data_IF_674698448985
#
_entry.id   IF_674698448985
#
_cell.length_a   1.000
_cell.length_b   1.000
_cell.length_c   1.000
_cell.angle_alpha   90.00
_cell.angle_beta   90.00
_cell.angle_gamma   90.00
#
_symmetry.space_group_name_H-M   'P 1'
#
loop_
_entity.id
_entity.type
_entity.pdbx_description
1 polymer ?
#
# COMPACT_ATOMS: atom_id res chain seq x y z
N UNK A 1 46.18 -26.94 34.18
CA UNK A 1 46.00 -25.67 33.63
C UNK A 1 44.93 -25.88 32.67
N UNK A 2 43.51 -25.50 32.97
CA UNK A 2 42.42 -25.41 32.02
C UNK A 2 42.11 -24.14 31.28
N UNK A 3 42.09 -24.57 29.77
CA UNK A 3 41.52 -23.03 28.59
C UNK A 3 40.56 -22.19 29.29
N UNK A 4 40.19 -20.98 29.62
CA UNK A 4 38.84 -20.39 29.75
C UNK A 4 38.31 -19.82 28.84
N UNK A 5 36.92 -20.41 28.31
CA UNK A 5 36.20 -19.86 27.14
C UNK A 5 35.62 -18.87 27.52
N UNK A 6 35.64 -18.07 25.93
CA UNK A 6 35.10 -16.70 26.26
C UNK A 6 34.00 -16.21 26.54
N UNK A 7 33.78 -15.34 27.70
CA UNK A 7 32.50 -15.05 27.92
C UNK A 7 32.62 -13.52 27.90
N UNK A 8 32.14 -12.60 26.62
CA UNK A 8 31.82 -11.80 26.83
C UNK A 8 30.82 -11.25 25.35
N UNK A 9 29.65 -12.05 25.70
CA UNK A 9 28.11 -11.18 25.27
C UNK A 9 27.12 -11.83 25.83
N UNK A 10 27.19 -12.23 26.81
CA UNK A 10 26.30 -13.07 27.71
C UNK A 10 25.04 -12.34 28.53
N UNK A 11 24.30 -11.28 27.78
CA UNK A 11 23.52 -10.70 28.18
C UNK A 11 21.90 -11.89 28.23
N UNK A 12 21.88 -12.44 29.23
CA UNK A 12 21.25 -13.98 29.90
C UNK A 12 19.99 -13.56 28.66
N UNK A 13 19.42 -14.77 28.22
CA UNK A 13 18.45 -14.84 27.90
C UNK A 13 17.56 -14.77 28.41
N UNK A 14 16.97 -15.07 29.56
CA UNK A 14 15.97 -14.47 30.41
C UNK A 14 15.68 -13.11 30.53
N UNK A 15 16.76 -12.61 30.37
CA UNK A 15 17.18 -11.00 30.90
C UNK A 15 16.57 -9.96 29.47
N UNK A 16 16.82 -10.85 28.25
CA UNK A 16 15.83 -10.24 26.51
C UNK A 16 14.42 -10.76 26.67
N UNK A 17 14.39 -11.95 27.12
CA UNK A 17 12.90 -12.21 27.18
C UNK A 17 11.91 -11.11 27.82
N UNK A 18 12.45 -10.90 28.68
CA UNK A 18 11.59 -10.25 30.02
C UNK A 18 11.60 -8.86 29.43
N UNK A 19 12.82 -7.80 28.93
CA UNK A 19 12.86 -6.61 28.40
C UNK A 19 11.82 -6.66 26.86
N UNK A 20 11.64 -7.85 25.64
CA UNK A 20 11.12 -7.44 24.87
C UNK A 20 9.55 -8.13 24.95
N UNK A 21 9.41 -8.94 25.99
CA UNK A 21 8.12 -9.02 27.06
C UNK A 21 7.56 -8.11 27.18
N UNK A 22 8.48 -6.89 28.02
CA UNK A 22 7.63 -5.61 28.78
C UNK A 22 7.57 -4.96 27.22
N UNK A 23 7.95 -4.81 26.37
CA UNK A 23 7.84 -4.05 25.16
C UNK A 23 6.52 -5.05 24.55
N UNK A 24 6.31 -5.69 24.71
CA UNK A 24 5.05 -6.73 23.59
C UNK A 24 4.56 -7.90 24.54
N UNK A 25 3.72 -7.47 25.65
CA UNK A 25 3.06 -8.07 26.54
C UNK A 25 1.68 -9.20 25.88
N UNK A 26 1.24 -8.31 24.88
CA UNK A 26 0.40 -9.19 24.52
C UNK A 26 0.77 -10.67 23.08
N UNK A 27 2.11 -10.02 22.65
CA UNK A 27 2.69 -11.26 21.88
C UNK A 27 3.53 -12.35 22.38
N UNK A 28 3.05 -13.41 21.93
CA UNK A 28 3.81 -14.86 22.41
C UNK A 28 5.26 -14.32 21.52
N UNK A 29 7.21 -15.15 22.02
CA UNK A 29 7.99 -14.51 21.65
C UNK A 29 8.67 -16.20 21.43
N UNK A 30 9.19 -16.20 19.95
CA UNK A 30 9.93 -17.23 19.56
C UNK A 30 10.91 -16.67 19.06
N UNK A 31 12.35 -17.16 19.83
CA UNK A 31 13.44 -17.06 20.17
C UNK A 31 14.29 -18.12 18.74
N UNK A 32 14.66 -17.60 18.00
CA UNK A 32 15.93 -18.76 17.17
C UNK A 32 16.41 -18.88 18.28
N UNK A 33 17.13 -20.14 18.21
CA UNK A 33 18.24 -20.49 19.10
C UNK A 33 19.12 -21.60 17.78
N UNK A 34 19.82 -21.18 17.26
CA UNK A 34 20.36 -22.37 16.06
C UNK A 34 19.55 -22.83 15.27
N UNK A 35 18.70 -24.09 14.79
CA UNK A 35 17.91 -24.90 14.15
C UNK A 35 16.72 -24.60 14.42
N UNK A 36 16.28 -23.88 16.08
CA UNK A 36 14.85 -24.22 16.72
C UNK A 36 14.85 -22.91 16.94
N UNK A 37 13.33 -22.95 17.33
CA UNK A 37 12.69 -21.85 18.09
C UNK A 37 12.35 -22.07 19.58
N UNK A 38 13.07 -21.51 20.51
CA UNK A 38 12.38 -21.38 22.22
C UNK A 38 11.82 -20.42 22.47
N UNK A 39 10.61 -21.45 23.10
CA UNK A 39 9.69 -20.29 23.97
C UNK A 39 9.69 -20.23 25.87
N UNK A 40 8.96 -19.63 25.94
CA UNK A 40 9.78 -19.74 27.71
C UNK A 40 8.39 -19.12 28.48
N UNK A 41 8.45 -19.74 29.88
CA UNK A 41 7.56 -19.27 30.58
C UNK A 41 5.87 -19.39 30.32
N UNK A 42 5.30 -18.51 30.87
CA UNK A 42 3.51 -18.67 30.14
C UNK A 42 3.58 -18.53 28.69
N UNK A 43 4.37 -18.10 27.98
CA UNK A 43 4.29 -18.73 26.21
C UNK A 43 4.69 -19.90 25.86
N UNK A 44 5.09 -20.94 26.77
CA UNK A 44 6.21 -22.20 26.24
C UNK A 44 4.81 -22.42 26.71
N UNK A 45 3.83 -22.78 27.69
CA UNK A 45 2.53 -23.50 27.92
C UNK A 45 1.78 -22.66 27.46
N UNK A 46 1.30 -21.62 26.80
CA UNK A 46 0.61 -21.24 26.07
C UNK A 46 0.73 -22.05 24.44
N UNK A 47 1.94 -22.44 23.80
CA UNK A 47 2.32 -22.58 22.63
C UNK A 47 2.16 -24.19 22.48
N UNK A 48 2.21 -25.01 24.11
CA UNK A 48 2.06 -26.54 24.06
C UNK A 48 1.03 -26.74 23.89
N UNK A 49 0.32 -25.92 24.76
CA UNK A 49 -1.34 -26.17 24.47
C UNK A 49 -2.20 -26.15 23.12
N UNK A 50 -1.65 -25.42 22.21
CA UNK A 50 -2.01 -24.91 20.65
C UNK A 50 -1.41 -25.69 20.08
N UNK A 51 0.05 -25.96 19.96
CA UNK A 51 0.96 -27.05 19.16
C UNK A 51 1.09 -28.36 19.55
N UNK A 52 0.24 -28.88 20.27
CA UNK A 52 1.24 -29.97 21.20
C UNK A 52 1.95 -30.75 20.75
N UNK A 53 3.15 -29.39 21.72
CA UNK A 53 4.50 -30.09 21.52
C UNK A 53 5.29 -29.55 23.24
N UNK A 54 6.11 -30.77 23.63
CA UNK A 54 6.52 -31.36 24.97
C UNK A 54 6.88 -29.89 25.49
N UNK A 55 6.81 -29.56 26.92
CA UNK A 55 7.85 -28.77 27.94
C UNK A 55 8.38 -29.14 28.37
N UNK A 56 9.72 -29.03 28.25
CA UNK A 56 10.66 -29.17 29.46
C UNK A 56 11.12 -28.02 30.34
N UNK A 57 11.17 -28.52 31.90
CA UNK A 57 11.64 -27.74 32.72
C UNK A 57 13.24 -27.57 32.54
N UNK A 58 13.52 -26.66 32.33
CA UNK A 58 15.19 -26.17 31.87
C UNK A 58 16.21 -25.39 32.92
N UNK A 59 16.81 -25.48 34.03
CA UNK A 59 17.63 -24.45 34.14
C UNK A 59 18.49 -23.15 33.75
N UNK A 60 18.02 -22.40 33.34
CA UNK A 60 19.05 -21.47 32.67
C UNK A 60 20.33 -20.78 33.63
N UNK A 61 21.37 -20.64 33.04
CA UNK A 61 22.65 -20.10 33.36
C UNK A 61 22.01 -19.31 34.20
N UNK A 62 21.54 -17.64 34.27
CA UNK A 62 21.09 -16.73 34.43
C UNK A 62 19.99 -16.75 35.56
N UNK A 63 19.59 -17.97 35.93
CA UNK A 63 17.98 -18.07 36.82
C UNK A 63 18.21 -19.38 37.33
N UNK A 64 18.29 -19.25 39.18
CA UNK A 64 18.00 -20.17 39.73
C UNK A 64 17.13 -21.01 39.83
N UNK A 65 16.20 -20.96 39.15
CA UNK A 65 14.45 -21.93 39.70
C UNK A 65 14.90 -22.47 37.90
N UNK A 66 13.84 -23.14 37.70
CA UNK A 66 13.40 -23.87 36.68
C UNK A 66 12.54 -23.03 36.03
N UNK A 67 12.37 -22.96 34.29
CA UNK A 67 12.03 -22.39 33.81
C UNK A 67 11.11 -23.48 32.45
N UNK A 68 10.09 -23.09 32.34
CA UNK A 68 9.27 -24.20 31.26
C UNK A 68 9.89 -23.44 30.03
N UNK A 69 10.33 -24.70 29.43
CA UNK A 69 10.83 -23.99 27.97
C UNK A 69 10.02 -25.19 26.86
N UNK A 70 9.10 -24.38 25.73
CA UNK A 70 9.00 -25.27 25.11
C UNK A 70 9.72 -25.19 23.47
N UNK A 71 9.74 -25.71 22.57
CA UNK A 71 11.06 -25.56 21.38
C UNK A 71 10.04 -26.60 20.23
N UNK A 72 10.61 -25.80 18.74
CA UNK A 72 10.05 -27.05 17.55
C UNK A 72 11.51 -26.54 16.67
N UNK A 73 11.78 -27.64 15.52
CA UNK A 73 12.76 -27.13 14.78
C UNK A 73 11.69 -25.73 13.70
N UNK A 74 13.09 -25.08 13.43
CA UNK A 74 13.04 -24.42 12.48
C UNK A 74 12.03 -24.05 11.25
N UNK A 75 12.22 -25.37 10.72
CA UNK A 75 11.65 -26.02 9.68
C UNK A 75 10.27 -26.20 9.92
N UNK A 76 10.13 -26.64 10.80
CA UNK A 76 8.33 -26.63 11.61
C UNK A 76 7.55 -25.31 11.55
N UNK A 77 8.33 -24.36 11.38
CA UNK A 77 7.62 -22.54 11.67
C UNK A 77 6.39 -22.09 10.94
N UNK A 78 6.40 -22.91 9.39
CA UNK A 78 5.56 -22.52 8.31
C UNK A 78 4.56 -23.77 8.95
N UNK A 79 4.36 -24.57 9.16
CA UNK A 79 3.07 -25.73 9.90
C UNK A 79 2.76 -24.74 11.24
N UNK A 80 3.25 -24.30 12.14
CA UNK A 80 3.38 -24.13 13.22
C UNK A 80 2.77 -22.45 13.66
N UNK A 81 3.43 -21.66 12.99
CA UNK A 81 3.03 -19.83 12.87
C UNK A 81 1.61 -19.88 12.41
N UNK A 82 0.84 -20.29 11.20
CA UNK A 82 -0.41 -20.36 10.95
C UNK A 82 -1.20 -21.55 11.70
N UNK A 83 -1.20 -22.41 12.77
CA UNK A 83 -2.07 -22.65 13.83
C UNK A 83 -1.69 -21.57 14.98
N UNK A 84 -0.46 -21.37 15.57
CA UNK A 84 -1.19 -20.02 16.82
C UNK A 84 -1.72 -18.63 15.89
N UNK A 85 -1.62 -18.26 14.67
CA UNK A 85 -2.15 -16.93 14.36
C UNK A 85 -3.87 -17.35 14.54
N UNK A 86 -4.63 -18.55 14.14
CA UNK A 86 -5.48 -18.61 14.33
C UNK A 86 -6.57 -19.19 15.29
N UNK A 87 -5.59 -19.25 16.43
CA UNK A 87 -5.60 -19.36 17.59
C UNK A 87 -5.83 -18.09 18.38
N UNK A 88 -5.77 -16.87 17.25
CA UNK A 88 -6.10 -15.74 18.08
C UNK A 88 -3.90 -14.75 18.82
N UNK A 89 -3.52 -15.88 18.87
CA UNK A 89 -2.19 -15.38 19.83
C UNK A 89 -1.63 -14.48 18.41
N UNK A 90 -1.07 -13.30 19.42
CA UNK A 90 -0.37 -12.31 18.20
C UNK A 90 0.99 -13.37 18.48
N UNK A 91 2.21 -13.20 17.50
CA UNK A 91 3.39 -13.98 17.65
C UNK A 91 4.28 -12.77 17.19
N UNK A 92 5.28 -12.66 17.95
CA UNK A 92 6.73 -12.20 17.65
C UNK A 92 7.63 -13.19 17.45
N UNK A 93 8.62 -12.94 16.20
CA UNK A 93 9.52 -13.79 15.84
C UNK A 93 10.72 -12.92 16.03
N UNK A 94 11.61 -13.26 16.91
CA UNK A 94 13.29 -12.86 17.67
C UNK A 94 13.92 -13.95 17.10
N UNK A 95 14.51 -12.85 15.83
CA UNK A 95 16.33 -13.69 15.29
C UNK A 95 17.25 -12.93 15.44
N UNK A 96 18.17 -13.40 15.46
CA UNK A 96 19.44 -13.19 16.08
C UNK A 96 20.53 -12.28 14.69
N UNK A 97 20.39 -10.96 14.98
CA UNK A 97 21.18 -10.31 14.22
C UNK A 97 22.70 -10.45 14.00
N UNK A 98 22.68 -11.39 12.90
CA UNK A 98 24.66 -12.04 12.51
C UNK A 98 24.96 -10.79 12.43
N UNK A 99 26.33 -10.26 12.47
CA UNK A 99 26.72 -9.15 12.39
C UNK A 99 28.09 -9.57 11.85
N UNK A 100 27.94 -9.13 10.41
CA UNK A 100 28.65 -9.82 9.24
C UNK A 100 29.81 -9.95 9.21
N UNK A 101 30.82 -9.23 10.08
CA UNK A 101 31.98 -9.98 10.69
C UNK A 101 32.47 -11.16 11.08
N UNK A 102 31.57 -11.66 11.35
CA UNK A 102 32.14 -13.62 11.86
C UNK A 102 31.44 -13.83 10.89
N UNK A 103 31.41 -14.41 9.51
CA UNK A 103 31.60 -15.12 8.95
C UNK A 103 32.61 -16.09 8.04
N UNK A 104 33.79 -14.79 7.97
CA UNK A 104 35.06 -15.45 7.63
C UNK A 104 35.85 -16.93 8.37
N UNK A 105 34.86 -17.24 9.80
CA UNK A 105 35.84 -18.12 10.17
C UNK A 105 35.41 -19.43 10.72
N UNK A 106 33.97 -19.93 9.93
CA UNK A 106 33.30 -20.46 9.72
C UNK A 106 33.06 -21.49 8.96
N UNK A 107 33.68 -21.09 7.59
CA UNK A 107 32.98 -21.85 6.23
C UNK A 107 34.15 -23.06 5.78
N UNK A 108 35.27 -22.99 6.54
CA UNK A 108 36.43 -23.82 6.02
C UNK A 108 36.13 -24.92 7.01
N UNK A 109 35.08 -25.88 7.65
CA UNK A 109 34.87 -26.72 8.30
C UNK A 109 33.96 -27.83 7.81
N UNK A 110 32.93 -27.52 6.77
CA UNK A 110 31.60 -28.00 6.69
C UNK A 110 31.54 -28.67 5.42
N UNK A 111 32.88 -28.73 4.40
CA UNK A 111 32.69 -29.07 3.24
C UNK A 111 33.67 -30.41 3.15
N UNK A 112 34.08 -31.77 4.24
CA UNK A 112 34.41 -32.84 3.73
C UNK A 112 34.06 -34.11 4.87
N UNK A 113 32.73 -34.28 4.39
CA UNK A 113 32.41 -35.57 4.93
C UNK A 113 30.90 -35.35 4.48
N UNK A 114 30.83 -36.16 3.08
CA UNK A 114 29.71 -37.42 2.71
C UNK A 114 30.03 -38.19 1.34
N UNK A 115 29.94 -39.27 1.39
CA UNK A 115 29.68 -40.53 -0.01
C UNK A 115 30.22 -40.30 -1.01
N UNK A 116 30.92 -41.08 -1.39
CA UNK A 116 31.52 -41.50 -2.57
C UNK A 116 31.10 -42.89 -2.42
N UNK A 117 31.00 -43.41 -3.82
CA UNK A 117 30.15 -44.96 -4.09
C UNK A 117 28.94 -44.75 -5.35
N UNK A 118 28.85 -44.88 -6.56
CA UNK A 118 29.59 -45.84 -7.31
C UNK A 118 28.35 -46.21 -8.42
N UNK A 119 28.62 -46.20 -9.65
CA UNK A 119 27.98 -46.92 -10.82
C UNK A 119 26.73 -47.28 -10.91
N UNK A 120 26.21 -47.58 -12.12
CA UNK A 120 26.17 -47.72 -13.65
C UNK A 120 25.47 -46.72 -14.51
N UNK A 121 26.42 -46.32 -15.74
CA UNK A 121 26.55 -46.77 -17.12
C UNK A 121 25.28 -46.69 -17.78
N UNK A 122 24.55 -45.96 -18.75
CA UNK A 122 25.15 -46.20 -20.27
C UNK A 122 25.04 -45.23 -21.11
N UNK A 123 26.01 -45.45 -22.46
CA UNK A 123 25.38 -44.47 -23.82
C UNK A 123 24.86 -43.02 -23.93
N UNK A 124 25.31 -41.98 -24.68
CA UNK A 124 25.62 -42.55 -26.12
C UNK A 124 26.59 -40.94 -26.54
N UNK A 125 26.75 -41.14 -27.68
CA UNK A 125 28.32 -40.84 -28.33
C UNK A 125 28.33 -39.26 -29.19
N UNK A 126 29.08 -38.44 -29.37
CA UNK A 126 29.78 -37.55 -30.11
C UNK A 126 28.84 -36.57 -30.98
N UNK A 127 29.45 -35.12 -31.36
CA UNK A 127 30.93 -34.43 -31.57
C UNK A 127 31.13 -33.24 -31.74
N UNK A 128 31.91 -32.78 -31.30
CA UNK A 128 32.96 -31.21 -31.91
C UNK A 128 31.63 -29.64 -32.07
N UNK A 129 32.40 -28.70 -32.51
CA UNK A 129 34.09 -28.27 -32.44
C UNK A 129 33.82 -26.89 -31.07
N UNK A 130 35.02 -26.12 -30.44
CA UNK A 130 36.33 -25.91 -30.72
C UNK A 130 36.77 -24.61 -31.48
N UNK A 131 37.43 -23.52 -31.02
CA UNK A 131 38.19 -23.32 -29.65
C UNK A 131 38.51 -21.67 -29.79
N UNK A 132 39.11 -21.70 -28.56
CA UNK A 132 40.09 -20.49 -28.28
C UNK A 132 39.80 -18.89 -28.97
N UNK A 133 40.24 -17.76 -28.31
CA UNK A 133 41.30 -17.73 -27.01
C UNK A 133 41.85 -16.82 -27.95
N UNK A 134 42.43 -15.28 -27.79
CA UNK A 134 43.50 -15.02 -27.12
C UNK A 134 43.78 -13.23 -26.86
N UNK A 135 44.78 -13.00 -26.05
CA UNK A 135 44.73 -11.47 -26.19
C UNK A 135 46.00 -10.56 -26.40
N UNK A 136 46.62 -9.45 -26.15
CA UNK A 136 46.74 -8.30 -25.26
C UNK A 136 46.23 -7.02 -25.99
N UNK A 137 47.05 -5.84 -26.13
CA UNK A 137 47.60 -5.12 -23.98
C UNK A 137 46.77 -3.66 -24.50
N UNK A 138 48.45 -2.48 -24.53
CA UNK A 138 47.98 -1.53 -24.41
C UNK A 138 48.59 -0.96 -25.76
N UNK A 139 49.21 0.75 -25.28
CA UNK A 139 49.68 1.53 -24.14
C UNK A 139 49.99 3.06 -24.62
N UNK A 140 49.39 3.98 -23.93
CA UNK A 140 50.06 5.44 -23.99
C UNK A 140 50.33 6.61 -25.23
N UNK A 141 50.78 8.24 -24.89
CA UNK A 141 50.84 9.54 -24.12
C UNK A 141 50.33 10.62 -24.57
N UNK A 142 50.80 11.67 -23.51
CA UNK A 142 51.07 13.13 -23.93
C UNK A 142 49.68 13.92 -24.02
N UNK A 143 49.43 15.13 -23.78
CA UNK A 143 50.04 16.41 -22.94
C UNK A 143 50.82 17.19 -23.91
N UNK A 144 50.85 18.68 -23.68
CA UNK A 144 50.75 19.35 -22.49
C UNK A 144 50.56 21.30 -22.63
N UNK A 145 50.10 21.93 -21.61
CA UNK A 145 50.21 23.30 -21.36
C UNK A 145 49.36 24.30 -21.93
N UNK A 146 49.27 25.61 -21.33
CA UNK A 146 49.54 27.06 -21.54
C UNK A 146 48.38 28.09 -20.96
N UNK A 147 48.65 29.08 -20.12
CA UNK A 147 48.02 29.71 -19.84
C UNK A 147 48.49 31.59 -19.76
N UNK A 148 47.62 32.62 -20.31
CA UNK A 148 47.68 34.09 -20.20
C UNK A 148 46.90 34.77 -19.99
N UNK A 149 46.66 35.72 -19.66
CA UNK A 149 46.93 37.12 -18.48
C UNK A 149 47.40 38.34 -18.70
N UNK A 150 46.77 39.58 -17.81
CA UNK A 150 46.54 41.04 -18.36
C UNK A 150 45.53 41.39 -18.95
N UNK A 151 45.02 42.77 -18.91
CA UNK A 151 45.20 43.95 -17.75
C UNK A 151 44.18 44.44 -17.60
N UNK A 152 44.10 46.04 -16.84
CA UNK A 152 43.50 46.19 -16.10
C UNK A 152 42.63 48.11 -16.27
N UNK A 153 42.04 48.44 -15.75
CA UNK A 153 41.24 49.95 -15.53
C UNK A 153 40.20 50.34 -16.40
N UNK A 154 39.66 51.16 -15.80
CA UNK A 154 39.22 52.10 -14.57
C UNK A 154 37.86 53.00 -14.64
N UNK A 155 37.17 53.14 -13.22
CA UNK A 155 36.94 54.69 -12.73
C UNK A 155 35.75 54.64 -13.58
N UNK A 156 34.58 55.66 -12.90
CA UNK A 156 34.49 55.49 -11.66
C UNK A 156 32.46 55.80 -10.99
N UNK A 157 32.47 56.09 -9.71
CA UNK A 157 31.67 56.80 -9.41
C UNK A 157 30.38 57.32 -9.90
N UNK A 158 29.04 57.46 -9.31
CA UNK A 158 28.74 56.74 -7.27
C UNK A 158 27.17 57.38 -7.61
N UNK A 159 26.54 57.41 -6.46
CA UNK A 159 27.10 57.66 -4.71
C UNK A 159 25.78 57.19 -4.22
N UNK A 160 25.58 56.46 -2.88
CA UNK A 160 24.10 56.63 -2.08
C UNK A 160 23.21 56.17 -2.19
N UNK A 161 23.04 54.40 -1.42
CA UNK A 161 21.65 54.28 -1.27
C UNK A 161 21.72 52.29 -0.99
N UNK A 162 21.20 52.76 0.75
CA UNK A 162 21.38 51.81 1.36
C UNK A 162 20.12 50.75 1.08
N UNK A 163 20.77 49.48 1.14
CA UNK A 163 20.01 48.23 2.43
C UNK A 163 20.28 46.52 2.00
N UNK A 164 21.26 46.18 3.39
CA UNK A 164 20.74 44.71 3.36
C UNK A 164 21.54 43.65 2.06
N UNK A 165 22.84 43.15 2.40
CA UNK A 165 23.62 42.21 1.63
C UNK A 165 23.33 40.93 2.35
N UNK A 166 22.81 40.14 1.31
CA UNK A 166 22.97 38.77 1.42
C UNK A 166 24.56 38.26 1.42
N UNK A 167 24.98 37.70 2.03
CA UNK A 167 26.62 36.40 1.93
C UNK A 167 26.38 35.14 1.61
N UNK A 168 26.41 35.03 0.99
CA UNK A 168 26.87 33.47 0.30
C UNK A 168 27.78 32.78 0.25
N UNK A 169 28.36 31.95 1.71
CA UNK A 169 30.13 31.73 1.44
C UNK A 169 30.05 29.92 1.20
N UNK A 170 30.54 29.62 0.05
CA UNK A 170 30.48 28.44 0.04
C UNK A 170 32.12 28.44 0.53
N UNK A 171 32.42 26.89 1.86
CA UNK A 171 33.56 26.65 1.79
C UNK A 171 33.80 24.90 1.85
N UNK A 172 34.19 24.17 0.51
CA UNK A 172 34.22 22.74 0.84
C UNK A 172 35.53 22.63 1.76
N UNK A 173 35.02 21.39 2.70
CA UNK A 173 35.86 21.28 2.72
C UNK A 173 35.57 19.71 3.68
N UNK A 174 36.41 18.68 3.79
CA UNK A 174 36.12 16.84 4.03
C UNK A 174 35.53 17.14 5.77
N UNK A 175 34.66 16.20 5.53
CA UNK A 175 33.87 15.38 6.77
C UNK A 175 33.47 14.17 6.99
N UNK A 176 34.94 13.57 7.61
CA UNK A 176 34.33 12.35 8.60
C UNK A 176 33.02 11.60 8.53
N UNK A 177 32.92 10.30 8.79
CA UNK A 177 31.35 10.07 8.71
C UNK A 177 31.08 9.53 10.07
N UNK A 178 31.42 10.40 10.93
CA UNK A 178 30.69 9.89 12.80
C UNK A 178 29.12 10.32 12.57
N UNK A 179 28.68 9.16 13.27
CA UNK A 179 27.48 8.74 12.96
C UNK A 179 26.41 9.80 14.33
N UNK A 180 26.27 11.20 13.87
CA UNK A 180 25.93 12.13 14.44
C UNK A 180 24.19 11.60 14.53
N UNK A 181 23.65 10.79 15.90
CA UNK A 181 22.56 10.91 16.34
C UNK A 181 21.82 12.57 16.05
N UNK A 182 20.65 11.61 14.98
CA UNK A 182 19.59 12.67 14.32
C UNK A 182 18.61 13.45 15.18
N UNK A 183 18.54 14.79 16.27
CA UNK A 183 17.82 15.26 16.80
C UNK A 183 16.76 15.23 15.66
N UNK A 184 15.70 15.56 16.41
CA UNK A 184 14.33 15.27 15.80
C UNK A 184 13.61 16.57 14.74
N UNK A 185 13.65 16.25 13.51
CA UNK A 185 13.03 17.20 13.02
C UNK A 185 11.36 17.42 13.50
N UNK A 186 11.38 18.83 13.45
CA UNK A 186 9.75 19.32 13.56
C UNK A 186 9.32 19.37 12.59
N UNK A 187 7.89 18.66 12.68
CA UNK A 187 6.87 18.30 12.03
C UNK A 187 6.60 18.84 10.58
N UNK A 188 6.03 18.74 9.76
CA UNK A 188 6.14 19.36 8.73
C UNK A 188 4.80 19.60 8.37
N UNK A 189 3.82 18.79 9.34
CA UNK A 189 2.40 19.29 9.47
C UNK A 189 2.04 17.99 10.70
N UNK A 190 1.22 17.90 11.43
CA UNK A 190 0.41 17.58 12.49
C UNK A 190 -1.04 17.20 11.61
N UNK A 191 -1.40 15.87 11.30
CA UNK A 191 -2.85 15.47 11.14
C UNK A 191 -4.02 15.87 11.99
N UNK A 192 -4.85 15.52 11.93
CA UNK A 192 -6.31 15.80 12.37
C UNK A 192 -6.51 14.71 13.52
N UNK A 193 -5.61 13.41 13.03
CA UNK A 193 -5.63 12.08 14.37
C UNK A 193 -4.37 12.36 15.07
N UNK A 194 -3.88 13.76 15.41
CA UNK A 194 -2.21 14.15 15.96
C UNK A 194 -1.35 13.69 15.06
N UNK A 195 -1.11 12.70 14.24
CA UNK A 195 0.02 12.27 13.85
C UNK A 195 0.85 13.18 13.31
N UNK A 196 2.49 13.20 13.54
CA UNK A 196 3.39 13.82 12.87
C UNK A 196 3.88 13.82 11.81
N UNK A 197 3.96 14.63 10.77
CA UNK A 197 4.10 14.16 9.03
C UNK A 197 5.71 14.51 9.50
N UNK A 198 6.62 14.06 9.14
CA UNK A 198 8.11 14.31 9.82
C UNK A 198 8.65 14.52 8.72
N UNK A 199 8.93 14.06 7.31
CA UNK A 199 9.90 14.14 6.35
C UNK A 199 8.46 13.08 4.84
N UNK A 200 7.86 14.52 4.19
CA UNK A 200 7.67 14.62 2.91
C UNK A 200 8.46 14.81 1.59
N UNK A 201 8.77 14.02 1.07
CA UNK A 201 9.76 14.76 -0.65
C UNK A 201 9.58 13.56 -1.84
N UNK A 202 9.91 14.36 -2.57
CA UNK A 202 9.41 13.62 -3.92
C UNK A 202 11.04 12.75 -4.07
N UNK A 203 11.16 12.07 -5.02
CA UNK A 203 12.35 11.52 -5.40
C UNK A 203 12.45 10.44 -6.86
N UNK A 204 13.22 10.42 -7.48
CA UNK A 204 12.93 9.79 -8.96
C UNK A 204 13.59 8.42 -8.75
N UNK A 205 12.65 7.72 -9.90
CA UNK A 205 13.01 5.99 -9.77
C UNK A 205 14.27 5.73 -10.61
N UNK A 206 14.84 4.60 -9.44
CA UNK A 206 16.24 3.87 -9.47
C UNK A 206 16.46 2.96 -11.05
N UNK A 207 15.01 2.54 -11.34
CA UNK A 207 14.09 1.71 -12.81
C UNK A 207 13.65 2.41 -14.12
N UNK A 208 13.44 3.86 -13.68
CA UNK A 208 12.79 4.32 -14.45
C UNK A 208 12.91 5.98 -14.03
N UNK A 209 14.05 6.69 -15.02
CA UNK A 209 14.41 8.16 -15.14
C UNK A 209 13.23 8.80 -15.20
N UNK A 210 12.24 8.54 -16.44
CA UNK A 210 10.77 9.13 -16.12
C UNK A 210 9.82 9.12 -15.09
N UNK A 211 10.09 8.37 -14.16
CA UNK A 211 8.85 8.11 -13.19
C UNK A 211 9.36 8.66 -11.80
N UNK A 212 8.91 9.53 -11.01
CA UNK A 212 8.68 10.48 -10.03
C UNK A 212 7.88 10.12 -9.13
N UNK A 213 8.74 9.94 -7.79
CA UNK A 213 7.85 9.36 -6.68
C UNK A 213 7.69 10.02 -5.21
N UNK A 214 6.31 10.53 -4.77
CA UNK A 214 5.93 11.55 -3.53
C UNK A 214 5.65 10.16 -2.77
N UNK A 215 6.96 10.52 -1.56
CA UNK A 215 6.18 9.55 -0.01
C UNK A 215 6.91 10.61 0.75
N UNK A 216 5.83 9.73 2.43
CA UNK A 216 5.94 10.64 3.37
C UNK A 216 6.63 9.89 4.86
N UNK A 217 6.78 10.05 5.47
CA UNK A 217 6.94 9.71 7.16
C UNK A 217 5.89 10.18 8.08
N UNK A 218 4.58 9.25 8.70
CA UNK A 218 4.16 9.77 9.62
C UNK A 218 4.36 8.55 11.04
N UNK A 219 4.77 9.38 12.00
CA UNK A 219 5.50 9.15 13.03
C UNK A 219 6.14 7.93 13.04
N UNK A 220 7.18 8.44 12.12
CA UNK A 220 8.24 7.54 11.29
C UNK A 220 7.95 6.47 10.78
N UNK A 221 6.88 6.48 10.75
CA UNK A 221 6.58 5.02 9.48
C UNK A 221 6.48 5.91 8.07
N UNK A 222 7.28 4.94 7.25
CA UNK A 222 7.39 5.31 5.56
C UNK A 222 5.99 4.86 5.28
N UNK A 223 5.34 5.88 4.24
CA UNK A 223 4.37 5.44 3.60
C UNK A 223 4.76 5.20 2.06
N UNK A 224 3.90 3.67 1.29
CA UNK A 224 4.07 3.58 0.14
C UNK A 224 4.27 4.39 -0.79
N UNK A 225 4.93 4.27 -1.41
CA UNK A 225 5.32 5.57 -2.39
C UNK A 225 4.34 5.45 -3.59
N UNK A 226 3.77 6.84 -3.88
CA UNK A 226 2.83 7.08 -4.95
C UNK A 226 3.67 7.48 -6.24
N UNK A 227 3.19 7.22 -7.50
CA UNK A 227 4.14 7.74 -8.47
C UNK A 227 3.15 9.25 -8.65
N UNK A 228 4.25 10.37 -8.90
CA UNK A 228 3.47 11.42 -9.19
C UNK A 228 3.04 11.93 -10.76
N UNK A 229 1.94 12.90 -10.78
CA UNK A 229 1.94 13.50 -12.33
C UNK A 229 2.48 14.23 -12.21
N UNK A 230 3.23 14.91 -13.87
CA UNK A 230 3.97 15.35 -14.08
C UNK A 230 3.99 17.22 -14.12
N UNK A 231 2.60 17.14 -13.69
CA UNK A 231 2.10 19.01 -13.14
C UNK A 231 2.94 18.97 -11.81
N UNK A 232 2.43 18.06 -10.52
CA UNK A 232 2.63 18.06 -9.68
C UNK A 232 4.33 18.00 -9.38
N UNK A 233 4.89 17.13 -10.45
CA UNK A 233 6.46 17.42 -10.62
C UNK A 233 7.12 18.82 -10.76
N UNK A 234 6.53 19.21 -11.86
CA UNK A 234 7.07 20.57 -11.93
C UNK A 234 6.52 21.74 -10.77
N UNK A 235 5.23 21.95 -10.33
CA UNK A 235 4.80 22.63 -9.19
C UNK A 235 5.88 22.06 -8.05
N UNK A 236 6.27 21.04 -7.86
CA UNK A 236 6.94 21.21 -6.68
C UNK A 236 8.40 21.47 -6.90
N UNK A 237 8.94 21.20 -8.06
CA UNK A 237 10.33 21.83 -8.31
C UNK A 237 10.29 23.41 -8.37
N UNK A 238 9.46 24.23 -8.92
CA UNK A 238 9.01 25.31 -8.71
C UNK A 238 8.58 25.74 -7.30
N UNK A 239 8.44 24.95 -6.17
CA UNK A 239 8.19 25.44 -5.18
C UNK A 239 6.55 25.78 -5.15
N UNK A 240 5.78 25.99 -6.07
CA UNK A 240 4.47 26.35 -5.97
C UNK A 240 3.75 24.87 -5.33
N UNK A 241 4.02 23.93 -5.26
CA UNK A 241 3.26 22.80 -4.47
C UNK A 241 4.22 22.46 -3.38
N UNK A 242 2.92 22.89 -2.13
CA UNK A 242 3.55 22.29 -0.74
C UNK A 242 3.65 20.87 -0.32
N UNK A 243 4.73 20.45 0.79
CA UNK A 243 4.25 19.08 1.17
C UNK A 243 2.93 18.88 1.82
N UNK A 244 2.08 19.40 2.34
CA UNK A 244 0.87 19.67 2.86
C UNK A 244 -0.45 18.86 1.73
N UNK A 245 0.22 20.25 0.24
CA UNK A 245 -0.57 19.51 -0.73
C UNK A 245 -0.76 18.27 -1.42
N UNK A 246 0.68 18.00 -1.60
CA UNK A 246 1.24 16.57 -1.54
C UNK A 246 0.85 15.52 -0.71
N UNK A 247 0.70 16.01 0.45
CA UNK A 247 -0.21 14.59 1.57
C UNK A 247 -1.69 14.82 0.67
N UNK A 248 -2.53 15.64 1.04
CA UNK A 248 -3.75 16.05 0.23
C UNK A 248 -3.89 14.96 -0.52
N UNK A 249 -2.88 15.53 -2.10
CA UNK A 249 -3.48 14.56 -3.14
C UNK A 249 -3.14 13.27 -3.11
N UNK A 250 -2.02 12.54 -2.78
CA UNK A 250 -1.54 11.37 -2.43
C UNK A 250 -1.37 10.61 -1.66
N UNK A 251 -2.50 11.32 -0.44
CA UNK A 251 -2.48 10.46 1.31
C UNK A 251 -3.51 10.67 1.55
N UNK A 252 -4.71 11.74 1.00
CA UNK A 252 -5.97 11.91 1.68
C UNK A 252 -6.50 11.00 2.61
N UNK A 253 -6.26 9.90 2.83
CA UNK A 253 -7.22 9.22 3.88
C UNK A 253 -6.18 8.75 5.01
N UNK A 254 -4.95 9.46 4.88
CA UNK A 254 -3.88 9.55 5.97
C UNK A 254 -3.99 10.81 6.77
N UNK A 255 -5.16 12.09 6.31
CA UNK A 255 -5.46 13.33 6.78
C UNK A 255 -6.33 13.36 7.44
N UNK A 256 -7.13 12.49 6.67
CA UNK A 256 -8.73 12.34 7.19
C UNK A 256 -9.15 11.71 8.59
N UNK A 257 -10.19 12.38 9.39
CA UNK A 257 -10.04 11.64 11.12
C UNK A 257 -10.49 10.59 11.19
N UNK A 258 -10.10 9.41 11.69
CA UNK A 258 -10.59 7.72 11.95
C UNK A 258 -11.95 8.21 12.66
N UNK A 259 -12.81 6.96 12.16
CA UNK A 259 -13.62 6.31 12.53
C UNK A 259 -13.40 5.56 14.18
N UNK A 260 -14.59 5.62 14.84
CA UNK A 260 -14.25 4.90 16.55
C UNK A 260 -13.79 3.60 16.94
N UNK A 261 -13.32 2.42 16.79
CA UNK A 261 -13.10 1.22 17.11
C UNK A 261 -14.67 0.59 16.54
N UNK A 262 -15.06 1.40 17.73
CA UNK A 262 -16.84 0.19 18.12
C UNK A 262 -17.56 0.53 16.20
N UNK A 263 -17.19 1.42 15.88
CA UNK A 263 -18.36 1.95 14.78
C UNK A 263 -17.40 1.30 13.72
N UNK A 264 -16.66 0.41 13.35
CA UNK A 264 -15.77 -0.35 12.89
C UNK A 264 -16.04 -2.25 13.28
N UNK A 265 -16.22 -2.29 14.11
CA UNK A 265 -16.15 -3.89 14.59
C UNK A 265 -17.48 -3.92 15.21
N UNK A 266 -18.80 -3.36 15.37
CA UNK A 266 -20.53 -3.40 15.63
C UNK A 266 -20.58 -4.83 14.50
N UNK A 267 -21.71 -5.45 14.94
CA UNK A 267 -22.73 -5.99 13.91
C UNK A 267 -22.68 -5.18 12.89
N UNK A 268 -23.10 -5.00 11.74
CA UNK A 268 -23.07 -3.86 10.47
C UNK A 268 -24.41 -4.34 10.05
N UNK A 269 -25.53 -3.03 10.69
CA UNK A 269 -27.07 -3.08 10.09
C UNK A 269 -26.61 -2.03 9.15
N UNK A 270 -27.35 -2.46 7.78
CA UNK A 270 -27.73 -1.23 6.27
C UNK A 270 -29.06 -1.03 6.52
N UNK A 271 -30.01 0.36 6.01
CA UNK A 271 -31.11 0.64 5.29
C UNK A 271 -30.78 -0.53 4.21
N UNK A 272 -31.49 -1.72 3.77
CA UNK A 272 -32.24 -2.07 2.94
C UNK A 272 -33.46 -1.78 2.53
N UNK A 273 -34.20 -2.89 1.28
CA UNK A 273 -35.27 -2.43 0.70
C UNK A 273 -36.10 -2.91 1.27
N UNK A 274 -36.27 -4.15 2.02
CA UNK A 274 -37.04 -5.17 2.66
C UNK A 274 -37.23 -4.88 3.79
N UNK A 275 -36.29 -4.00 4.94
CA UNK A 275 -35.86 -3.90 6.51
C UNK A 275 -34.22 -3.78 6.57
N UNK A 276 -33.77 -3.81 7.95
CA UNK A 276 -31.97 -3.74 8.06
C UNK A 276 -31.83 -4.97 7.52
N UNK A 277 -30.72 -5.09 7.05
CA UNK A 277 -29.58 -6.06 6.38
C UNK A 277 -28.47 -5.97 7.02
N UNK A 278 -28.58 -7.51 7.81
CA UNK A 278 -27.50 -7.54 8.87
C UNK A 278 -26.19 -8.37 8.04
N UNK A 279 -25.03 -7.80 7.55
CA UNK A 279 -23.94 -8.19 7.06
C UNK A 279 -23.15 -8.64 8.57
N UNK A 280 -23.23 -10.10 8.45
CA UNK A 280 -22.44 -11.09 9.30
C UNK A 280 -20.81 -11.07 9.11
N UNK A 281 -20.40 -10.38 8.21
CA UNK A 281 -18.91 -10.36 8.14
C UNK A 281 -18.48 -9.78 6.33
N UNK A 282 -17.25 -8.82 7.32
CA UNK A 282 -16.59 -7.61 5.84
C UNK A 282 -15.23 -7.69 6.06
N UNK A 283 -14.18 -8.47 4.78
CA UNK A 283 -13.23 -8.39 5.23
C UNK A 283 -12.28 -8.06 3.47
N UNK A 284 -11.34 -7.76 3.68
CA UNK A 284 -10.43 -7.64 2.59
C UNK A 284 -9.63 -8.80 2.19
N UNK A 285 -9.65 -9.39 1.26
CA UNK A 285 -8.58 -10.50 0.88
C UNK A 285 -7.68 -9.82 -1.05
N UNK A 286 -6.63 -10.58 -1.03
CA UNK A 286 -6.46 -10.86 -2.34
C UNK A 286 -6.73 -11.89 -2.88
N UNK A 287 -6.86 -11.75 -4.43
CA UNK A 287 -7.21 -12.77 -5.66
C UNK A 287 -6.13 -13.53 -5.84
N UNK A 288 -6.22 -14.71 -5.53
CA UNK A 288 -5.18 -15.83 -6.10
C UNK A 288 -5.02 -16.65 -7.06
N UNK A 289 -6.60 -16.94 -7.50
CA UNK A 289 -7.23 -18.00 -8.75
C UNK A 289 -6.44 -17.29 -9.75
N UNK A 290 -5.58 -17.91 -10.34
CA UNK A 290 -5.17 -17.50 -11.58
C UNK A 290 -5.34 -17.23 -13.12
N UNK A 291 -6.79 -17.79 -13.03
CA UNK A 291 -7.51 -17.90 -14.10
C UNK A 291 -8.79 -16.97 -13.94
N UNK A 292 -8.94 -15.55 -12.74
CA UNK A 292 -9.30 -14.97 -12.96
C UNK A 292 -9.14 -13.72 -13.63
N UNK A 293 -9.80 -12.81 -14.06
CA UNK A 293 -9.37 -11.45 -14.88
C UNK A 293 -8.82 -10.44 -13.62
N UNK A 294 -9.24 -10.59 -12.88
CA UNK A 294 -8.48 -9.93 -10.60
C UNK A 294 -8.20 -10.37 -10.38
N UNK A 295 -7.43 -11.62 -11.08
CA UNK A 295 -5.86 -12.21 -10.30
C UNK A 295 -5.09 -11.43 -9.32
N UNK A 296 -5.04 -10.92 -8.50
CA UNK A 296 -3.42 -10.19 -7.54
C UNK A 296 -4.52 -9.09 -7.22
N UNK A 297 -5.22 -8.78 -7.47
CA UNK A 297 -6.23 -7.76 -7.32
C UNK A 297 -6.65 -7.75 -5.84
N UNK A 298 -6.72 -6.56 -5.25
CA UNK A 298 -8.05 -7.00 -3.77
C UNK A 298 -8.97 -6.72 -3.76
N UNK A 299 -9.91 -8.00 -3.48
CA UNK A 299 -11.16 -7.38 -3.35
C UNK A 299 -11.74 -7.46 -1.63
N UNK A 300 -13.16 -6.81 -1.79
CA UNK A 300 -14.07 -6.95 -0.67
C UNK A 300 -14.76 -8.08 -0.88
N UNK A 301 -14.61 -8.46 0.17
CA UNK A 301 -15.53 -9.62 0.46
C UNK A 301 -17.10 -9.62 2.09
N UNK A 302 -17.77 -9.53 1.47
CA UNK A 302 -19.26 -9.13 2.55
C UNK A 302 -20.10 -10.55 2.52
N UNK A 303 -20.14 -11.03 3.61
CA UNK A 303 -21.42 -11.70 3.63
C UNK A 303 -22.34 -10.89 4.37
N UNK A 304 -23.71 -11.38 3.71
CA UNK A 304 -25.09 -10.64 4.00
C UNK A 304 -26.04 -11.89 4.17
N UNK A 305 -26.64 -12.08 5.63
CA UNK A 305 -27.12 -13.63 5.55
C UNK A 305 -26.46 -14.32 5.34
N UNK A 306 -27.17 -15.06 4.28
CA UNK A 306 -26.72 -16.67 3.56
C UNK A 306 -25.95 -16.09 2.13
N UNK A 307 -26.16 -14.74 1.84
CA UNK A 307 -25.60 -14.08 0.43
C UNK A 307 -23.93 -13.83 0.83
N UNK A 308 -23.32 -14.04 -0.34
CA UNK A 308 -22.16 -14.04 -0.25
C UNK A 308 -21.64 -13.23 -1.34
N UNK A 309 -20.83 -12.18 -1.19
CA UNK A 309 -21.03 -11.48 -2.55
C UNK A 309 -19.17 -10.85 -2.05
N UNK A 310 -18.48 -10.82 -3.46
CA UNK A 310 -17.16 -10.22 -3.64
C UNK A 310 -16.90 -8.76 -5.13
N UNK A 311 -16.44 -7.94 -4.63
CA UNK A 311 -16.38 -6.70 -5.73
C UNK A 311 -14.72 -6.49 -5.59
N UNK A 312 -14.15 -6.01 -6.53
CA UNK A 312 -12.85 -5.40 -6.60
C UNK A 312 -12.81 -4.56 -6.08
N UNK A 313 -11.56 -3.83 -4.98
CA UNK A 313 -11.93 -2.94 -4.44
C UNK A 313 -10.86 -1.98 -5.00
N UNK A 314 -11.32 -0.98 -4.79
CA UNK A 314 -10.64 0.59 -5.25
C UNK A 314 -9.44 0.82 -4.38
N UNK A 315 -8.27 1.81 -4.90
CA UNK A 315 -7.28 1.96 -4.45
C UNK A 315 -7.24 3.14 -3.40
N UNK A 316 -8.47 3.71 -3.40
CA UNK A 316 -9.05 4.76 -2.40
C UNK A 316 -9.55 3.93 -1.59
N UNK A 317 -10.55 3.02 -1.85
CA UNK A 317 -11.74 2.53 -0.89
C UNK A 317 -10.77 0.99 0.01
N UNK A 318 -9.59 0.63 -0.26
CA UNK A 318 -8.18 0.15 0.49
C UNK A 318 -7.51 0.66 1.45
N UNK A 319 -7.18 2.08 1.30
CA UNK A 319 -6.69 2.77 1.79
C UNK A 319 -7.86 3.27 3.08
N UNK A 320 -9.26 3.66 2.51
CA UNK A 320 -10.13 4.12 3.66
C UNK A 320 -10.27 3.04 4.27
N UNK A 321 -10.67 1.63 3.92
CA UNK A 321 -10.40 0.40 5.07
C UNK A 321 -9.43 0.19 6.33
N UNK A 322 -8.26 0.55 5.69
CA UNK A 322 -7.00 0.08 6.40
C UNK A 322 -6.66 1.26 7.55
N UNK A 323 -6.81 2.22 7.01
CA UNK A 323 -6.61 3.60 7.48
C UNK A 323 -7.58 4.31 8.50
N UNK A 324 -9.15 3.00 8.66
CA UNK A 324 -10.33 3.46 9.54
C UNK A 324 -11.11 4.94 9.34
N UNK A 325 -10.66 5.50 8.11
CA UNK A 325 -11.51 6.69 7.84
C UNK A 325 -12.95 6.42 7.14
N UNK A 326 -13.47 5.38 6.49
CA UNK A 326 -14.87 4.80 6.23
C UNK A 326 -14.99 3.81 7.79
N UNK A 327 -16.45 4.08 7.22
CA UNK A 327 -17.26 2.57 7.84
C UNK A 327 -17.34 1.53 6.95
N UNK A 328 -17.42 0.27 7.60
CA UNK A 328 -17.38 -0.37 6.92
C UNK A 328 -19.20 -0.64 5.94
N UNK A 329 -19.58 -0.09 6.72
CA UNK A 329 -21.14 0.02 6.24
C UNK A 329 -21.09 1.21 4.94
N UNK A 330 -20.15 2.44 5.17
CA UNK A 330 -20.31 3.30 3.87
C UNK A 330 -19.53 2.10 2.57
N UNK A 331 -18.06 1.58 2.81
CA UNK A 331 -17.42 0.96 2.11
C UNK A 331 -18.51 -0.30 1.69
N UNK A 332 -19.28 -0.86 2.05
CA UNK A 332 -20.25 -1.94 1.44
C UNK A 332 -21.26 -1.09 0.71
N UNK A 333 -22.15 -0.20 1.42
CA UNK A 333 -22.98 0.50 -0.03
C UNK A 333 -22.20 1.20 -0.73
N UNK A 334 -21.02 1.39 -1.27
CA UNK A 334 -20.35 2.40 -2.20
C UNK A 334 -19.93 1.04 -3.18
N UNK A 335 -19.84 -0.12 -2.48
CA UNK A 335 -19.02 -1.30 -3.66
C UNK A 335 -19.87 -2.44 -4.35
N UNK A 336 -20.90 -2.66 -3.18
CA UNK A 336 -22.33 -3.73 -3.43
C UNK A 336 -23.32 -2.92 -3.19
N UNK A 337 -23.68 -1.46 -2.90
CA UNK A 337 -24.96 -1.13 -2.69
C UNK A 337 -25.82 -0.95 -3.61
N UNK A 338 -25.24 -1.59 -5.18
CA UNK A 338 -26.66 -1.64 -6.33
C UNK A 338 -27.09 -2.77 -6.25
N UNK A 339 -25.77 -3.74 -5.94
CA UNK A 339 -26.20 -5.28 -5.77
C UNK A 339 -27.14 -6.11 -5.22
N UNK A 340 -27.16 -5.22 -3.73
CA UNK A 340 -28.01 -4.76 -2.41
C UNK A 340 -29.17 -4.24 -2.52
N UNK A 341 -29.28 -3.82 -3.56
CA UNK A 341 -30.66 -2.87 -3.88
C UNK A 341 -30.85 -1.20 -2.96
N UNK A 342 -30.11 -1.13 -2.57
CA UNK A 342 -30.12 -0.06 -2.02
C UNK A 342 -30.09 1.48 -2.27
N UNK A 343 -30.90 2.12 -1.62
CA UNK A 343 -31.18 3.44 -1.89
C UNK A 343 -30.02 4.48 -2.13
N UNK A 344 -29.32 4.89 -1.59
CA UNK A 344 -28.11 5.17 -1.17
C UNK A 344 -27.10 4.96 -2.71
N UNK A 345 -27.39 3.86 -2.88
CA UNK A 345 -26.70 3.54 -4.41
C UNK A 345 -27.36 4.43 -5.27
N UNK A 346 -28.37 5.06 -5.45
CA UNK A 346 -28.90 5.72 -6.10
C UNK A 346 -29.20 7.30 -6.49
N UNK A 347 -29.17 7.49 -4.96
CA UNK A 347 -29.03 9.14 -4.71
C UNK A 347 -28.00 9.40 -5.63
N UNK A 348 -26.97 9.16 -5.70
CA UNK A 348 -25.63 10.33 -6.06
C UNK A 348 -26.11 10.29 -7.46
N UNK A 349 -27.05 9.51 -8.27
CA UNK A 349 -27.61 9.75 -9.67
C UNK A 349 -28.80 10.72 -9.84
N UNK A 350 -28.83 12.00 -10.13
CA UNK A 350 -29.88 13.30 -10.51
C UNK A 350 -29.63 13.92 -12.11
N UNK A 351 -30.68 14.01 -12.90
CA UNK A 351 -30.45 14.46 -14.53
C UNK A 351 -30.06 15.72 -14.10
N UNK A 352 -28.88 16.37 -15.46
CA UNK A 352 -28.59 17.82 -15.01
C UNK A 352 -30.23 18.25 -14.92
N UNK A 353 -29.74 20.15 -14.98
CA UNK A 353 -30.45 21.09 -14.80
C UNK A 353 -31.61 21.33 -16.38
N UNK A 354 -32.76 21.18 -16.43
CA UNK A 354 -33.68 21.91 -17.88
C UNK A 354 -33.81 20.22 -18.88
N UNK A 355 -33.43 19.31 -17.60
CA UNK A 355 -34.50 17.82 -18.76
C UNK A 355 -35.81 17.95 -17.45
N UNK A 356 -36.87 17.41 -18.46
CA UNK A 356 -38.06 17.08 -17.92
C UNK A 356 -37.96 15.05 -17.47
N UNK A 357 -38.46 15.27 -16.31
CA UNK A 357 -38.24 13.86 -15.84
C UNK A 357 -38.86 12.59 -16.40
N UNK A 358 -40.72 13.68 -16.80
CA UNK A 358 -41.24 12.91 -18.03
C UNK A 358 -40.90 12.08 -19.09
N UNK A 359 -39.45 12.78 -19.98
CA UNK A 359 -38.77 12.33 -21.21
C UNK A 359 -38.08 11.06 -20.71
N UNK A 360 -38.35 10.58 -19.62
CA UNK A 360 -37.55 9.34 -19.08
C UNK A 360 -38.30 8.29 -19.58
N UNK A 361 -37.50 7.64 -20.30
CA UNK A 361 -38.24 6.14 -20.74
C UNK A 361 -37.65 5.03 -20.72
N UNK A 362 -38.00 4.12 -19.39
CA UNK A 362 -37.92 2.73 -19.67
C UNK A 362 -38.33 1.48 -20.22
N UNK A 363 -37.89 1.07 -20.99
CA UNK A 363 -39.39 -0.15 -22.02
C UNK A 363 -38.02 -1.34 -22.44
N UNK A 364 -38.78 -2.39 -22.26
CA UNK A 364 -38.01 -3.53 -22.84
C UNK A 364 -38.25 -3.39 -24.27
N UNK A 365 -36.65 -3.56 -25.07
CA UNK A 365 -36.60 -4.23 -26.28
C UNK A 365 -37.69 -5.15 -26.87
N UNK A 366 -37.74 -5.06 -28.27
CA UNK A 366 -38.55 -6.61 -29.08
C UNK A 366 -37.74 -7.52 -29.89
N UNK A 367 -36.77 -6.61 -29.73
CA UNK A 367 -35.48 -7.35 -30.92
C UNK A 367 -34.76 -8.56 -29.91
N UNK A 368 -34.02 -7.88 -28.40
CA UNK A 368 -33.38 -8.36 -28.05
C UNK A 368 -34.05 -9.19 -26.36
N UNK A 369 -34.84 -8.43 -26.01
CA UNK A 369 -35.83 -8.70 -24.80
C UNK A 369 -34.95 -8.23 -23.77
N UNK A 370 -34.41 -7.22 -23.87
CA UNK A 370 -33.78 -6.55 -22.94
C UNK A 370 -34.56 -5.55 -22.54
N UNK A 371 -33.93 -4.51 -21.14
CA UNK A 371 -34.91 -3.74 -20.60
C UNK A 371 -33.92 -1.83 -20.79
N UNK A 372 -34.41 -1.22 -21.62
CA UNK A 372 -33.35 0.12 -22.04
C UNK A 372 -34.07 1.39 -21.87
N UNK A 373 -33.34 2.10 -21.28
CA UNK A 373 -33.60 3.29 -21.02
C UNK A 373 -33.11 4.51 -22.02
N UNK A 374 -33.60 5.47 -21.91
CA UNK A 374 -33.41 6.62 -23.18
C UNK A 374 -34.51 7.87 -22.26
N UNK A 375 -33.65 9.13 -22.44
CA UNK A 375 -34.45 10.32 -22.37
C UNK A 375 -34.56 10.98 -23.63
N UNK A 376 -36.11 11.58 -23.84
CA UNK A 376 -36.81 12.42 -24.76
C UNK A 376 -36.63 13.94 -24.21
N UNK A 377 -35.74 15.18 -24.97
CA UNK A 377 -35.28 15.75 -24.76
C UNK A 377 -35.92 17.36 -25.36
N UNK A 378 -37.71 16.42 -26.11
CA UNK A 378 -38.29 17.81 -26.70
C UNK A 378 -37.36 17.72 -28.17
N UNK A 379 -37.81 18.93 -28.17
CA UNK A 379 -36.99 20.18 -29.51
C UNK A 379 -35.56 19.86 -29.34
N UNK A 380 -34.65 19.55 -28.24
CA UNK A 380 -33.49 19.34 -27.81
C UNK A 380 -32.93 18.07 -28.53
N UNK A 381 -33.86 17.10 -29.14
CA UNK A 381 -33.64 15.77 -29.53
C UNK A 381 -33.70 14.02 -28.52
N UNK A 382 -33.59 13.31 -28.81
CA UNK A 382 -33.85 12.05 -27.49
C UNK A 382 -32.28 11.00 -27.74
N UNK A 383 -31.66 11.10 -26.49
CA UNK A 383 -30.46 10.29 -26.60
C UNK A 383 -30.77 8.57 -26.97
N UNK A 384 -29.96 8.24 -26.89
CA UNK A 384 -29.54 6.37 -27.17
C UNK A 384 -30.46 5.70 -26.40
N UNK A 385 -30.55 4.35 -26.95
CA UNK A 385 -31.31 3.90 -25.79
C UNK A 385 -30.41 2.52 -25.29
N UNK A 386 -29.94 2.58 -23.94
CA UNK A 386 -28.77 2.40 -23.51
C UNK A 386 -29.57 1.15 -22.61
N UNK A 387 -28.73 -0.06 -22.10
CA UNK A 387 -29.18 -1.15 -21.69
C UNK A 387 -28.64 -1.18 -20.26
N UNK A 388 -29.94 -1.26 -19.12
CA UNK A 388 -29.97 -1.59 -17.76
C UNK A 388 -29.23 -2.47 -17.19
N UNK A 389 -28.50 -2.75 -15.97
CA UNK A 389 -28.38 -3.79 -15.64
C UNK A 389 -29.35 -4.80 -15.10
N UNK A 390 -29.29 -5.98 -14.95
CA UNK A 390 -30.35 -6.50 -14.18
C UNK A 390 -30.49 -6.45 -12.77
N UNK A 391 -29.20 -6.20 -11.92
CA UNK A 391 -29.29 -5.42 -10.59
C UNK A 391 -30.47 -4.09 -10.83
N UNK A 392 -30.34 -2.71 -11.30
CA UNK A 392 -30.82 -1.81 -11.92
C UNK A 392 -32.20 -2.29 -12.49
N UNK A 393 -32.44 -3.19 -12.86
CA UNK A 393 -33.96 -3.48 -13.16
C UNK A 393 -34.61 -4.01 -11.84
N UNK A 394 -33.81 -4.50 -11.37
CA UNK A 394 -34.47 -5.28 -9.79
C UNK A 394 -34.74 -3.75 -8.77
N UNK A 395 -34.05 -3.07 -8.85
CA UNK A 395 -33.85 -1.77 -8.02
C UNK A 395 -34.95 -0.80 -8.10
N UNK A 396 -35.32 -0.83 -9.86
CA UNK A 396 -36.60 -0.43 -10.18
C UNK A 396 -37.84 -0.66 -10.68
N UNK A 397 -37.62 -1.92 -10.26
CA UNK A 397 -39.19 -2.89 -10.99
C UNK A 397 -39.63 -3.22 -9.64
N UNK A 398 -38.56 -3.98 -9.32
CA UNK A 398 -39.35 -4.87 -7.76
C UNK A 398 -39.23 -4.29 -6.63
N UNK A 399 -37.98 -3.82 -5.77
CA UNK A 399 -37.68 -3.37 -4.65
C UNK A 399 -38.10 -1.77 -4.60
N UNK A 400 -38.44 -1.09 -5.82
CA UNK A 400 -38.59 0.33 -5.87
C UNK A 400 -37.72 1.23 -5.14
N UNK A 401 -36.33 0.85 -4.93
CA UNK A 401 -35.32 1.59 -4.37
C UNK A 401 -34.09 3.03 -5.42
N UNK A 402 -34.45 1.95 -6.25
CA UNK A 402 -34.30 3.49 -7.40
C UNK A 402 -35.55 3.59 -8.62
N UNK A 403 -35.65 5.06 -8.91
CA UNK A 403 -36.13 5.51 -9.79
C UNK A 403 -35.79 5.77 -11.08
N UNK A 404 -36.41 5.79 -11.95
CA UNK A 404 -36.46 5.74 -13.96
C UNK A 404 -35.34 6.75 -14.11
N UNK A 405 -35.31 7.87 -13.56
CA UNK A 405 -34.66 9.03 -13.29
C UNK A 405 -33.16 9.23 -12.95
N UNK A 406 -33.34 7.83 -11.68
CA UNK A 406 -31.65 8.05 -11.76
C UNK A 406 -31.02 6.98 -12.21
N UNK A 407 -31.76 5.34 -13.00
CA UNK A 407 -31.42 4.97 -13.43
C UNK A 407 -30.98 5.91 -15.18
N UNK A 408 -31.49 6.74 -15.16
CA UNK A 408 -31.45 7.88 -16.87
C UNK A 408 -30.07 8.09 -16.65
N UNK A 409 -29.96 9.08 -15.33
CA UNK A 409 -28.38 9.87 -15.10
C UNK A 409 -27.59 9.12 -14.91
N UNK A 410 -28.10 7.71 -14.12
CA UNK A 410 -26.72 6.64 -14.20
C UNK A 410 -25.79 6.46 -15.50
N UNK A 411 -26.52 6.16 -16.80
CA UNK A 411 -26.44 5.87 -17.78
C UNK A 411 -26.00 6.84 -19.02
N UNK A 412 -26.87 8.05 -19.06
CA UNK A 412 -27.04 8.91 -20.33
C UNK A 412 -26.28 10.19 -19.38
N UNK A 413 -26.51 10.54 -17.92
CA UNK A 413 -26.15 11.86 -18.06
C UNK A 413 -24.53 12.50 -19.16
N UNK A 414 -23.60 11.76 -19.18
CA UNK A 414 -22.82 12.15 -20.32
C UNK A 414 -23.10 12.74 -22.08
N UNK A 415 -24.22 11.84 -22.39
CA UNK A 415 -24.85 11.98 -23.58
C UNK A 415 -26.21 13.16 -23.46
N UNK A 416 -27.09 13.49 -22.47
CA UNK A 416 -27.46 14.36 -22.33
C UNK A 416 -27.03 16.04 -21.74
N UNK A 417 -25.93 15.44 -20.97
CA UNK A 417 -24.94 17.42 -21.37
C UNK A 417 -24.45 17.53 -22.37
N UNK A 418 -24.02 16.44 -22.97
CA UNK A 418 -23.46 17.10 -24.37
C UNK A 418 -24.55 17.90 -25.37
N UNK A 419 -25.71 16.83 -25.39
CA UNK A 419 -26.86 17.45 -26.39
C UNK A 419 -27.34 18.79 -25.47
N UNK A 420 -27.35 18.81 -24.39
CA UNK A 420 -27.66 20.40 -24.29
C UNK A 420 -26.26 21.31 -24.21
N UNK A 421 -25.48 20.90 -23.92
CA UNK A 421 -24.31 21.89 -24.63
C UNK A 421 -24.53 22.23 -25.68
N UNK A 422 -24.79 21.17 -26.75
CA UNK A 422 -24.88 21.46 -28.15
C UNK A 422 -25.81 22.09 -28.89
N UNK A 423 -26.73 22.08 -27.99
CA UNK A 423 -27.61 23.01 -28.41
C UNK A 423 -27.99 24.19 -28.08
N UNK A 424 -27.34 24.61 -26.31
CA UNK A 424 -27.14 26.62 -26.07
C UNK A 424 -26.12 26.66 -27.11
N UNK A 425 -25.17 26.06 -27.53
CA UNK A 425 -23.92 27.12 -28.56
C UNK A 425 -24.64 26.89 -29.90
N UNK A 426 -26.06 25.90 -30.68
CA UNK A 426 -26.31 26.64 -31.61
C UNK A 426 -27.49 27.56 -31.73
N UNK A 427 -27.96 27.61 -30.08
CA UNK A 427 -29.00 28.72 -30.07
C UNK A 427 -27.89 30.47 -30.00
N UNK A 428 -27.10 30.25 -29.31
CA UNK A 428 -25.78 31.78 -28.52
C UNK A 428 -25.60 31.86 -30.48
N UNK A 429 -25.00 31.17 -30.86
CA UNK A 429 -24.59 31.03 -32.34
C UNK A 429 -25.39 31.45 -33.19
N UNK A 430 -27.45 31.85 -33.17
CA UNK A 430 -27.54 32.01 -34.10
C UNK A 430 -28.29 32.71 -33.34
N UNK A 431 -28.05 33.24 -32.11
CA UNK A 431 -28.59 34.82 -31.76
C UNK A 431 -27.44 35.50 -32.19
N UNK A 432 -26.10 35.25 -32.05
CA UNK A 432 -24.74 36.17 -32.36
C UNK A 432 -24.73 36.29 -34.29
N UNK A 433 -25.56 35.85 -34.99
CA UNK A 433 -25.72 36.23 -36.38
C UNK A 433 -26.98 37.12 -36.42
N UNK A 434 -27.81 37.05 -35.63
CA UNK A 434 -29.07 38.07 -35.66
C UNK A 434 -28.73 39.37 -35.51
N UNK A 435 -28.11 39.39 -34.50
CA UNK A 435 -27.36 41.22 -33.62
C UNK A 435 -26.13 41.66 -35.29
#
# INVERSE_FOLDING_TARGET
MAPKTDSDNDNGIIRQFNELKKKHPDAMLLFRRNSFYELYKQDAVKAAAVLAIEIADRILPDYKKPVKVASFPQSALDIYLPRLIRSGIRVAICDALDNPLKKKARQDKAENNDRTIQNNTDMGKKKKEQGAQEVPDRTVENTVDVKPAREKKSKAKAETGTDNEVKTEKKDEQKTETAQERKPREPQMVTANGQKVTHGHAYQSATNPADWYFTAKIDGQQLKPQKMEAADLAAYQNKEMTVPQLMERYYPTKLMPKVSEEAFRMPMEIAGPDGSITVNKFNVYKEKDEQRPDFGKYKFYVQVGDTNMSAVASRQDLNAYFDRVATPNQLIEKNFGERLHLKSAYEKYQLPEGVDPKGVRVAKDRNDNKWKVSVDLGEKGQTSRHEISFDDGYSLFKTKTATREQIAAKYLNTEITGMLAANTAKVEKTASMKM
#
